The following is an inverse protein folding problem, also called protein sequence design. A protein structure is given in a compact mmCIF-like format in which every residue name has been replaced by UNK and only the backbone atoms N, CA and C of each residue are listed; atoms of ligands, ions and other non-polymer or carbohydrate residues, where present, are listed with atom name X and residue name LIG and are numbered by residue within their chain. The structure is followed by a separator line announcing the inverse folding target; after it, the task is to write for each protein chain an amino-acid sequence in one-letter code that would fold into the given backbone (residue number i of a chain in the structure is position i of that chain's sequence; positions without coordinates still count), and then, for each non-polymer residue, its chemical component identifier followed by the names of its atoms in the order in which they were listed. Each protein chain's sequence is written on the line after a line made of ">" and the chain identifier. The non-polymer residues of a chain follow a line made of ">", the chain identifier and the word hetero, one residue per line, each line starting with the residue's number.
data_IF_096640955579
#
_entry.id   IF_096640955579
#
_cell.length_a   1.000
_cell.length_b   1.000
_cell.length_c   1.000
_cell.angle_alpha   90.00
_cell.angle_beta   90.00
_cell.angle_gamma   90.00
#
_symmetry.space_group_name_H-M   'P 1'
#
loop_
_entity.id
_entity.type
_entity.pdbx_description
1 polymer ?
#
# COMPACT_ATOMS: atom_id res chain seq x y z
N UNK A 1 25.25 47.67 37.28
CA UNK A 1 24.03 47.72 36.50
C UNK A 1 24.39 47.97 35.80
N UNK A 2 23.89 47.38 34.25
CA UNK A 2 23.05 45.89 34.75
C UNK A 2 23.89 45.24 33.33
N UNK A 3 23.74 43.90 34.02
CA UNK A 3 24.56 43.03 33.44
C UNK A 3 23.38 41.45 33.21
N UNK A 4 22.14 42.02 33.61
CA UNK A 4 21.17 40.83 33.70
C UNK A 4 21.00 40.84 32.75
N UNK A 5 20.64 41.43 31.49
CA UNK A 5 19.81 41.30 29.87
C UNK A 5 19.75 40.01 29.10
N UNK A 6 21.10 39.19 28.96
CA UNK A 6 21.88 38.56 28.13
C UNK A 6 21.22 37.09 28.39
N UNK A 7 20.95 36.93 29.64
CA UNK A 7 20.56 35.73 29.97
C UNK A 7 19.47 35.00 29.78
N UNK A 8 18.40 35.91 29.40
CA UNK A 8 16.55 35.58 29.02
C UNK A 8 16.66 35.47 28.13
N UNK A 9 17.62 35.79 26.75
CA UNK A 9 17.25 35.42 25.55
C UNK A 9 17.78 34.02 25.06
N UNK A 10 18.69 33.39 26.10
CA UNK A 10 19.23 32.03 25.63
C UNK A 10 18.33 31.17 25.99
N UNK A 11 17.10 31.27 26.73
CA UNK A 11 16.07 29.75 27.50
C UNK A 11 15.28 29.66 26.68
N UNK A 12 14.82 31.05 26.21
CA UNK A 12 13.72 30.96 25.17
C UNK A 12 13.98 30.30 24.24
N UNK A 13 15.06 30.47 23.03
CA UNK A 13 15.23 29.80 22.17
C UNK A 13 15.58 28.46 22.30
N UNK A 14 16.11 27.90 23.80
CA UNK A 14 16.19 26.52 23.90
C UNK A 14 15.20 25.80 23.97
N UNK A 15 13.79 26.05 24.60
CA UNK A 15 12.90 26.18 24.82
C UNK A 15 12.09 25.76 23.64
N UNK A 16 12.35 26.92 22.48
CA UNK A 16 11.40 26.86 21.28
C UNK A 16 12.27 25.56 20.56
N UNK A 17 13.22 25.46 20.74
CA UNK A 17 13.94 24.50 19.33
C UNK A 17 13.18 23.39 20.11
N UNK A 18 13.46 22.66 21.84
CA UNK A 18 13.21 21.59 22.73
C UNK A 18 11.68 21.43 22.10
N UNK A 19 11.19 22.08 21.82
CA UNK A 19 9.63 21.94 21.41
C UNK A 19 9.18 21.58 19.95
N UNK A 20 10.24 22.13 19.16
CA UNK A 20 10.00 21.93 17.44
C UNK A 20 10.55 20.68 17.85
N UNK A 21 11.46 20.08 18.26
CA UNK A 21 12.21 18.25 18.31
C UNK A 21 11.48 17.37 18.93
N UNK A 22 10.23 18.09 19.48
CA UNK A 22 9.17 17.06 20.60
C UNK A 22 8.09 16.91 19.40
N UNK A 23 7.79 18.06 18.58
CA UNK A 23 6.58 17.97 17.75
C UNK A 23 7.56 17.01 16.76
N UNK A 24 8.53 16.57 15.72
CA UNK A 24 8.85 16.56 15.26
C UNK A 24 8.96 14.45 15.32
N UNK A 25 9.37 14.33 16.85
CA UNK A 25 9.49 12.93 16.98
C UNK A 25 7.91 12.48 17.54
N UNK A 26 7.03 14.01 17.56
CA UNK A 26 5.47 12.87 17.63
C UNK A 26 5.08 12.63 16.50
N UNK A 27 5.35 13.13 15.24
CA UNK A 27 4.32 13.24 14.22
C UNK A 27 4.43 11.54 14.14
N UNK A 28 2.94 11.06 14.11
CA UNK A 28 3.13 9.69 13.65
C UNK A 28 4.09 9.60 12.48
N UNK A 29 4.28 8.48 12.49
CA UNK A 29 5.22 7.90 10.97
C UNK A 29 3.84 7.54 9.64
N UNK A 30 3.71 8.40 9.12
CA UNK A 30 2.79 8.23 7.84
C UNK A 30 1.97 7.53 7.83
N UNK A 31 1.45 6.80 8.39
CA UNK A 31 0.84 5.51 8.65
C UNK A 31 1.07 4.51 7.39
N UNK A 32 1.96 3.38 7.11
CA UNK A 32 2.79 2.62 6.37
C UNK A 32 1.58 2.38 5.31
N UNK A 33 2.08 3.56 4.34
CA UNK A 33 1.34 3.15 3.01
C UNK A 33 0.78 1.95 2.38
N UNK A 34 -0.55 1.17 2.42
CA UNK A 34 -0.89 0.47 2.69
C UNK A 34 -0.14 -0.36 1.88
N UNK A 35 0.70 -1.77 2.42
CA UNK A 35 1.82 -2.23 2.59
C UNK A 35 1.84 -2.92 0.63
N UNK A 36 2.38 -2.54 -0.11
CA UNK A 36 2.11 -2.42 -1.02
C UNK A 36 3.38 -3.84 -1.50
N UNK A 37 3.77 -4.30 -0.70
CA UNK A 37 4.80 -5.73 -0.99
C UNK A 37 3.61 -6.79 -0.40
N UNK A 38 2.93 -6.62 0.21
CA UNK A 38 2.27 -8.03 0.70
C UNK A 38 1.32 -8.62 -0.63
N UNK A 39 1.31 -10.35 -0.18
CA UNK A 39 0.42 -10.51 -1.05
C UNK A 39 -0.60 -9.99 -1.03
N UNK A 40 -1.34 -9.69 -0.21
CA UNK A 40 -2.91 -9.33 -0.40
C UNK A 40 -3.26 -8.52 -1.30
N UNK A 41 -2.19 -7.68 -0.86
CA UNK A 41 -2.18 -6.09 -1.71
C UNK A 41 -1.53 -6.46 -3.06
N UNK A 42 -0.83 -7.99 -3.86
CA UNK A 42 -0.79 -8.11 -4.85
C UNK A 42 -2.02 -9.26 -5.44
N UNK A 43 -2.77 -9.90 -4.97
CA UNK A 43 -3.67 -10.31 -5.25
C UNK A 43 -5.01 -9.96 -5.23
N UNK A 44 -5.33 -8.02 -5.15
CA UNK A 44 -6.20 -7.65 -5.13
C UNK A 44 -5.77 -6.80 -5.93
N UNK A 45 -4.69 -6.18 -6.36
CA UNK A 45 -4.22 -5.57 -7.76
C UNK A 45 -3.83 -6.39 -8.85
N UNK A 46 -4.15 -7.39 -9.04
CA UNK A 46 -3.88 -8.49 -10.09
C UNK A 46 -5.49 -8.74 -10.07
N UNK A 47 -6.70 -9.05 -9.08
CA UNK A 47 -7.97 -9.54 -9.45
C UNK A 47 -8.60 -8.12 -9.95
N UNK A 48 -7.71 -6.95 -9.38
CA UNK A 48 -8.96 -5.47 -10.01
C UNK A 48 -8.64 -5.31 -11.76
N UNK A 49 -6.97 -5.56 -12.16
CA UNK A 49 -6.57 -5.46 -13.35
C UNK A 49 -7.21 -6.40 -14.12
N UNK A 50 -7.45 -7.78 -14.35
CA UNK A 50 -7.97 -9.16 -14.68
C UNK A 50 -9.80 -8.66 -14.81
N UNK A 51 -10.30 -7.81 -13.95
CA UNK A 51 -11.77 -8.02 -14.14
C UNK A 51 -11.71 -6.50 -14.34
N UNK A 52 -11.17 -5.10 -14.28
CA UNK A 52 -11.48 -4.05 -14.92
C UNK A 52 -10.88 -3.56 -16.41
N UNK A 53 -9.46 -4.15 -16.22
CA UNK A 53 -8.99 -4.05 -17.10
C UNK A 53 -8.92 -4.58 -18.67
N UNK A 54 -9.09 -6.03 -18.29
CA UNK A 54 -8.87 -7.23 -19.44
C UNK A 54 -10.70 -7.65 -19.78
N UNK A 55 -11.57 -7.36 -18.36
CA UNK A 55 -13.06 -8.34 -18.71
C UNK A 55 -13.09 -9.28 -18.28
N UNK A 56 -12.13 -9.89 -17.58
CA UNK A 56 -11.93 -11.13 -16.83
C UNK A 56 -13.37 -11.40 -16.11
N UNK A 57 -14.50 -12.15 -16.02
CA UNK A 57 -15.43 -12.36 -15.04
C UNK A 57 -14.36 -12.97 -13.93
N UNK A 58 -14.90 -12.64 -12.83
CA UNK A 58 -13.84 -13.54 -11.45
C UNK A 58 -14.46 -15.22 -10.99
N UNK A 59 -15.49 -15.29 -11.82
CA UNK A 59 -15.13 -17.22 -11.93
C UNK A 59 -14.65 -17.78 -12.86
N UNK A 60 -14.16 -17.20 -13.57
CA UNK A 60 -13.16 -17.40 -14.90
C UNK A 60 -11.45 -17.67 -14.96
N UNK A 61 -11.43 -17.74 -13.27
CA UNK A 61 -10.05 -17.84 -12.68
C UNK A 61 -9.89 -18.18 -11.31
N UNK A 62 -9.00 -18.56 -11.08
CA UNK A 62 -8.34 -18.71 -9.62
C UNK A 62 -6.79 -17.90 -9.80
N UNK A 63 -6.60 -17.14 -8.64
CA UNK A 63 -5.31 -16.81 -8.29
C UNK A 63 -5.23 -16.96 -6.98
N UNK A 64 -4.10 -17.62 -6.87
CA UNK A 64 -3.19 -17.41 -5.54
C UNK A 64 -1.88 -16.39 -5.48
N UNK A 65 -1.37 -16.07 -4.70
CA UNK A 65 -0.48 -15.16 -4.48
C UNK A 65 0.64 -15.70 -2.92
N UNK A 66 1.63 -16.15 -3.09
CA UNK A 66 2.68 -16.49 -2.17
C UNK A 66 3.60 -16.33 -2.09
N UNK A 67 4.49 -15.08 -1.29
CA UNK A 67 5.81 -15.01 -1.17
C UNK A 67 6.10 -13.65 -2.33
N UNK A 68 5.08 -13.05 -2.80
CA UNK A 68 5.49 -12.18 -4.18
C UNK A 68 5.15 -12.95 -5.39
N UNK A 69 4.49 -14.57 -5.60
CA UNK A 69 4.56 -15.08 -6.68
C UNK A 69 2.92 -15.04 -7.17
N UNK A 70 2.66 -14.85 -8.47
CA UNK A 70 1.23 -14.89 -8.32
C UNK A 70 1.06 -16.26 -9.42
N UNK A 71 0.45 -17.58 -8.82
CA UNK A 71 0.02 -17.94 -10.20
C UNK A 71 -1.68 -18.23 -10.44
N UNK A 72 -1.72 -18.37 -11.71
CA UNK A 72 -3.28 -17.42 -12.43
C UNK A 72 -3.78 -18.79 -13.15
N UNK A 73 -4.86 -19.63 -13.03
CA UNK A 73 -5.21 -20.86 -12.71
C UNK A 73 -6.57 -20.79 -13.96
N UNK A 74 -6.26 -20.96 -15.14
CA UNK A 74 -7.97 -20.40 -16.16
C UNK A 74 -8.47 -21.85 -16.12
N UNK A 75 -9.94 -21.42 -16.11
CA UNK A 75 -11.07 -22.56 -15.99
C UNK A 75 -10.92 -22.29 -17.88
N UNK A 76 -10.55 -23.05 -18.56
CA UNK A 76 -10.88 -23.32 -19.88
C UNK A 76 -12.17 -23.91 -20.08
N UNK A 77 -13.32 -23.26 -20.28
CA UNK A 77 -14.42 -24.09 -21.30
C UNK A 77 -14.17 -24.53 -22.72
N UNK A 78 -13.32 -25.50 -22.39
CA UNK A 78 -13.44 -26.77 -23.46
C UNK A 78 -13.11 -25.98 -24.82
N UNK A 79 -12.52 -26.01 -25.80
CA UNK A 79 -12.83 -25.76 -26.95
C UNK A 79 -13.16 -26.76 -28.23
N UNK A 80 -12.81 -28.20 -27.69
CA UNK A 80 -13.04 -28.92 -28.33
C UNK A 80 -15.07 -29.40 -28.11
N UNK A 81 -15.49 -28.69 -27.18
CA UNK A 81 -17.30 -28.30 -27.71
C UNK A 81 -17.67 -27.63 -28.81
N UNK A 82 -16.87 -26.70 -29.18
CA UNK A 82 -17.34 -25.71 -30.31
C UNK A 82 -17.12 -26.59 -31.90
N UNK A 83 -16.31 -27.38 -31.81
CA UNK A 83 -16.13 -28.02 -33.00
C UNK A 83 -17.07 -29.16 -33.49
N UNK A 84 -17.97 -30.33 -31.91
CA UNK A 84 -18.67 -31.29 -31.49
C UNK A 84 -20.34 -30.59 -31.70
N UNK A 85 -20.38 -29.78 -32.74
CA UNK A 85 -21.64 -28.64 -33.10
C UNK A 85 -23.14 -29.17 -32.97
N UNK A 86 -23.33 -28.78 -32.21
CA UNK A 86 -24.28 -29.00 -31.46
C UNK A 86 -25.12 -28.44 -30.18
N UNK A 87 -26.44 -27.37 -30.39
CA UNK A 87 -26.96 -27.01 -31.63
C UNK A 87 -26.90 -25.38 -32.20
#
# INVERSE_FOLDING_TARGET
>A
MPLHSATRLYGFGCLCAAAIFLVLLCVPSPALGADRAGDEFLSGYIAATLERDLGWPSDSYDLAVVGGVATLTLFTADPLRREAGQP
#
